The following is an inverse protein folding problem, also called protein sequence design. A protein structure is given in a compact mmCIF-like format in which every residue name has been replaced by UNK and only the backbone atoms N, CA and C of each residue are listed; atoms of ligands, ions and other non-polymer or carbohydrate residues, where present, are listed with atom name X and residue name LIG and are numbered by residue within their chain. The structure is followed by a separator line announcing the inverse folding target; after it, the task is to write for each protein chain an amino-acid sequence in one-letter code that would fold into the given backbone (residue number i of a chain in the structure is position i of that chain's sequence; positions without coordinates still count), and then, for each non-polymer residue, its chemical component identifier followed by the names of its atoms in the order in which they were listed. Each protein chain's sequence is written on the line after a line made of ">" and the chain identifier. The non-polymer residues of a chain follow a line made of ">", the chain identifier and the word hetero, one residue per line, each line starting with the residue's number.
data_IF_713895823581
#
_entry.id   IF_713895823581
#
_cell.length_a   1.000
_cell.length_b   1.000
_cell.length_c   1.000
_cell.angle_alpha   90.00
_cell.angle_beta   90.00
_cell.angle_gamma   90.00
#
_symmetry.space_group_name_H-M   'P 1'
#
loop_
_entity.id
_entity.type
_entity.pdbx_description
1 polymer ?
#
# COMPACT_ATOMS: atom_id res chain seq x y z
N UNK A 1 40.08 47.51 13.78
CA UNK A 1 38.88 47.73 13.59
C UNK A 1 38.11 47.17 12.36
N UNK A 2 37.16 46.60 12.35
CA UNK A 2 35.44 45.81 11.81
C UNK A 2 36.02 45.07 12.21
N UNK A 3 35.51 43.80 13.04
CA UNK A 3 34.76 42.36 13.07
C UNK A 3 33.95 42.26 11.71
N UNK A 4 33.74 41.41 11.51
CA UNK A 4 32.78 40.92 10.62
C UNK A 4 32.80 39.34 11.48
N UNK A 5 31.69 38.82 12.34
CA UNK A 5 31.30 37.38 12.38
C UNK A 5 30.12 37.22 11.28
N UNK A 6 30.90 36.17 10.78
CA UNK A 6 29.82 35.25 10.23
C UNK A 6 28.87 34.26 10.67
N UNK A 7 27.92 34.22 11.06
CA UNK A 7 26.50 33.05 11.57
C UNK A 7 26.66 32.17 10.28
N UNK A 8 27.48 30.64 10.62
CA UNK A 8 27.07 29.96 9.89
C UNK A 8 26.01 29.07 10.34
N UNK A 9 24.66 29.08 9.50
CA UNK A 9 23.49 28.40 9.25
C UNK A 9 23.77 27.05 9.00
N UNK A 10 23.89 26.12 9.71
CA UNK A 10 23.88 24.35 9.94
C UNK A 10 22.50 24.53 9.17
N UNK A 11 22.13 23.46 8.09
CA UNK A 11 21.22 23.18 7.50
C UNK A 11 21.75 21.45 7.91
N UNK A 12 20.67 20.99 9.10
CA UNK A 12 20.53 19.77 9.01
C UNK A 12 19.94 19.31 7.75
N UNK A 13 21.08 18.63 6.98
CA UNK A 13 20.58 17.51 6.03
C UNK A 13 20.30 16.53 6.73
N UNK A 14 18.93 16.11 6.71
CA UNK A 14 18.18 14.78 6.86
C UNK A 14 18.90 13.70 5.57
N UNK A 15 19.35 12.67 6.44
CA UNK A 15 20.20 11.62 6.12
C UNK A 15 18.80 10.48 5.82
N UNK A 16 18.53 10.73 4.27
CA UNK A 16 17.75 9.46 4.38
C UNK A 16 19.05 8.30 3.52
N UNK A 17 18.85 7.14 4.07
CA UNK A 17 19.24 6.50 4.02
C UNK A 17 19.80 5.86 2.35
N UNK A 18 21.06 5.05 1.67
CA UNK A 18 20.80 4.94 0.67
C UNK A 18 19.35 4.06 0.28
N UNK A 19 19.49 4.37 -1.16
CA UNK A 19 17.83 3.42 -1.81
C UNK A 19 17.92 2.17 -1.76
N UNK A 20 19.01 1.18 -1.83
CA UNK A 20 19.22 -0.32 -1.51
C UNK A 20 19.18 -0.55 -0.10
N UNK A 21 19.33 0.00 1.15
CA UNK A 21 19.15 0.06 2.68
C UNK A 21 17.55 -0.15 2.94
N UNK A 22 17.39 -1.43 2.60
CA UNK A 22 15.79 -1.78 3.38
C UNK A 22 15.81 -2.17 4.91
N UNK A 23 16.67 -2.34 5.01
CA UNK A 23 16.96 -3.00 6.54
C UNK A 23 16.04 -2.60 7.83
N UNK A 24 15.60 -1.40 7.68
CA UNK A 24 15.46 -0.69 8.17
C UNK A 24 13.61 -0.75 8.68
N UNK A 25 13.26 -1.20 7.62
CA UNK A 25 11.61 -1.37 7.23
C UNK A 25 11.08 -2.20 8.15
N UNK A 26 10.15 -1.76 9.09
CA UNK A 26 9.09 -2.71 10.09
C UNK A 26 8.97 -3.93 9.24
N UNK A 27 8.58 -4.22 7.69
CA UNK A 27 8.61 -5.46 7.09
C UNK A 27 9.87 -6.59 6.69
N UNK A 28 11.11 -5.62 6.78
CA UNK A 28 12.32 -6.21 6.52
C UNK A 28 12.80 -6.55 7.70
N UNK A 29 12.38 -6.04 8.98
CA UNK A 29 13.17 -6.78 10.04
C UNK A 29 12.99 -8.49 10.26
N UNK A 30 13.89 -8.99 11.09
CA UNK A 30 13.74 -10.59 11.42
C UNK A 30 12.56 -10.61 12.75
N UNK A 31 11.74 -11.27 12.62
CA UNK A 31 10.71 -11.88 13.49
C UNK A 31 11.18 -13.25 14.58
N UNK A 32 11.39 -12.23 16.22
CA UNK A 32 12.28 -12.93 16.88
C UNK A 32 11.30 -14.39 17.33
N UNK A 33 10.41 -14.69 17.03
CA UNK A 33 9.56 -15.80 17.17
C UNK A 33 9.95 -17.20 16.00
N UNK A 34 10.81 -16.80 14.92
CA UNK A 34 10.91 -17.16 13.68
C UNK A 34 12.41 -17.59 13.54
N UNK A 35 13.61 -17.67 14.49
CA UNK A 35 14.77 -17.64 14.38
C UNK A 35 15.34 -18.28 14.21
N UNK A 36 14.42 -19.88 14.51
CA UNK A 36 14.61 -21.50 14.57
C UNK A 36 13.38 -21.71 13.77
N UNK A 37 13.08 -21.43 12.51
CA UNK A 37 12.19 -21.17 12.20
C UNK A 37 11.94 -23.04 11.56
N UNK A 38 13.04 -23.61 10.80
CA UNK A 38 13.77 -24.42 10.35
C UNK A 38 13.60 -25.87 11.12
N UNK A 39 13.99 -25.90 12.44
CA UNK A 39 13.78 -26.65 13.59
C UNK A 39 12.61 -26.61 14.06
N UNK A 40 11.75 -26.51 14.30
CA UNK A 40 10.04 -26.48 14.79
C UNK A 40 9.86 -27.82 13.82
N UNK A 41 8.89 -28.89 14.89
CA UNK A 41 8.04 -29.58 14.38
C UNK A 41 7.21 -29.30 13.22
N UNK A 42 6.28 -29.60 12.31
CA UNK A 42 5.87 -29.23 11.70
C UNK A 42 4.21 -28.75 12.35
N UNK A 43 3.49 -29.33 13.53
CA UNK A 43 2.66 -28.96 14.63
C UNK A 43 3.22 -27.32 15.10
N UNK A 44 4.20 -27.77 15.58
CA UNK A 44 4.54 -26.21 15.96
C UNK A 44 4.92 -25.32 14.82
N UNK A 45 5.36 -25.35 13.84
CA UNK A 45 5.25 -24.31 12.93
C UNK A 45 4.02 -24.04 12.61
N UNK A 46 3.07 -25.04 12.10
CA UNK A 46 1.89 -24.22 12.37
C UNK A 46 1.15 -23.97 13.33
N UNK A 47 1.53 -24.26 14.34
CA UNK A 47 0.60 -23.37 15.68
C UNK A 47 1.22 -21.83 15.48
N UNK A 48 2.49 -21.75 15.83
CA UNK A 48 3.42 -20.28 15.36
C UNK A 48 2.70 -19.87 14.04
N UNK A 49 2.35 -20.16 13.21
CA UNK A 49 1.93 -19.22 12.00
C UNK A 49 0.34 -18.90 12.47
N UNK A 50 -0.56 -19.86 13.20
CA UNK A 50 -1.84 -19.18 13.33
C UNK A 50 -1.71 -18.27 14.43
N UNK A 51 -0.81 -18.36 15.67
CA UNK A 51 -0.51 -17.17 16.52
C UNK A 51 -0.45 -16.17 16.05
N UNK A 52 0.79 -15.82 14.76
CA UNK A 52 1.13 -14.72 14.58
C UNK A 52 0.12 -14.38 12.99
N UNK A 53 -1.10 -14.82 12.41
CA UNK A 53 -2.04 -14.12 12.33
C UNK A 53 -2.90 -13.93 12.88
N UNK A 54 -3.02 -13.10 13.93
CA UNK A 54 -3.89 -12.21 14.38
C UNK A 54 -3.35 -11.48 14.40
N UNK A 55 -1.76 -11.02 13.99
CA UNK A 55 -1.62 -9.40 14.20
C UNK A 55 -2.39 -8.65 12.69
N UNK A 56 -2.40 -9.29 11.39
CA UNK A 56 -3.26 -8.37 10.47
C UNK A 56 -4.55 -8.23 11.34
N UNK A 57 -5.12 -8.53 11.65
CA UNK A 57 -6.38 -8.36 12.76
C UNK A 57 -6.16 -7.30 13.51
N UNK A 58 -5.31 -7.14 14.13
CA UNK A 58 -5.09 -5.76 14.84
C UNK A 58 -4.48 -4.51 14.70
N UNK A 59 -3.36 -5.21 13.01
CA UNK A 59 -3.17 -3.69 12.10
C UNK A 59 -4.09 -3.09 11.44
N UNK A 60 -5.36 -4.13 10.93
CA UNK A 60 -6.76 -3.16 10.65
C UNK A 60 -7.10 -2.51 11.63
N UNK A 61 -7.43 -3.31 13.01
CA UNK A 61 -8.32 -2.45 13.72
C UNK A 61 -7.77 -0.85 14.23
N UNK A 62 -6.16 -1.18 14.48
CA UNK A 62 -5.32 -0.06 14.45
C UNK A 62 -5.84 1.27 13.22
N UNK A 63 -6.05 0.71 12.48
CA UNK A 63 -6.03 1.73 11.44
C UNK A 63 -7.51 2.05 10.94
N UNK A 64 -8.50 1.69 11.88
CA UNK A 64 -10.05 2.04 11.50
C UNK A 64 -10.08 3.37 11.32
N UNK A 65 -9.55 4.50 11.92
CA UNK A 65 -9.72 5.55 11.84
C UNK A 65 -9.80 6.03 10.30
N UNK A 66 -8.53 5.53 9.59
CA UNK A 66 -8.07 6.21 8.33
C UNK A 66 -8.69 5.19 7.30
N UNK A 67 -9.08 4.15 7.75
CA UNK A 67 -10.11 2.99 6.41
C UNK A 67 -11.53 3.72 6.92
N UNK A 68 -12.25 4.59 7.94
CA UNK A 68 -13.42 4.69 8.12
C UNK A 68 -13.27 6.41 7.18
N UNK A 69 -12.30 7.30 7.18
CA UNK A 69 -12.11 8.68 6.89
C UNK A 69 -11.75 7.89 5.35
N UNK A 70 -11.06 7.08 4.69
CA UNK A 70 -11.26 6.73 3.40
C UNK A 70 -12.47 6.03 2.78
N UNK A 71 -13.12 5.12 3.38
CA UNK A 71 -14.76 5.21 2.78
C UNK A 71 -15.55 6.22 2.76
N UNK A 72 -15.28 7.29 3.05
CA UNK A 72 -16.44 8.25 3.11
C UNK A 72 -15.94 9.23 2.21
N UNK A 73 -14.85 9.29 2.11
CA UNK A 73 -14.07 10.30 1.17
C UNK A 73 -14.12 9.59 -0.24
N UNK A 74 -14.21 8.08 -0.47
CA UNK A 74 -14.42 7.63 -1.82
C UNK A 74 -15.46 7.31 -2.01
N UNK A 75 -16.88 7.07 -1.00
CA UNK A 75 -17.76 7.33 -1.65
C UNK A 75 -18.39 8.94 -2.27
N UNK A 76 -17.85 9.68 -1.31
CA UNK A 76 -18.44 11.01 -2.00
C UNK A 76 -17.85 11.22 -3.23
N UNK A 77 -16.72 10.74 -3.51
CA UNK A 77 -15.96 10.77 -5.09
C UNK A 77 -16.75 10.23 -6.22
N UNK A 78 -17.11 8.92 -5.79
CA UNK A 78 -18.16 8.19 -6.69
C UNK A 78 -19.41 8.39 -6.67
N UNK A 79 -20.37 9.05 -5.48
CA UNK A 79 -21.31 9.59 -6.07
C UNK A 79 -21.02 10.97 -6.95
N UNK A 80 -20.56 11.74 -7.04
CA UNK A 80 -19.67 12.59 -7.44
C UNK A 80 -19.68 12.25 -9.33
N UNK A 81 -19.57 11.01 -9.52
CA UNK A 81 -19.68 10.50 -11.02
C UNK A 81 -17.80 10.00 -11.27
N UNK A 82 -16.85 10.18 -9.75
CA UNK A 82 -15.80 9.47 -9.96
C UNK A 82 -15.62 8.38 -9.89
N UNK A 83 -14.33 7.74 -10.01
CA UNK A 83 -14.16 6.21 -9.94
C UNK A 83 -12.67 5.76 -9.19
N UNK A 84 -12.72 4.42 -8.42
CA UNK A 84 -11.87 4.15 -7.74
C UNK A 84 -10.81 3.29 -8.12
N UNK A 85 -9.88 3.16 -8.50
CA UNK A 85 -8.53 2.97 -8.73
C UNK A 85 -7.17 2.33 -7.41
N UNK A 86 -7.13 0.64 -7.45
CA UNK A 86 -6.32 0.33 -6.94
C UNK A 86 -4.90 0.16 -7.63
N UNK A 87 -3.83 0.35 -6.97
CA UNK A 87 -2.54 0.49 -7.68
C UNK A 87 -1.39 -0.61 -6.95
N UNK A 88 -1.11 -0.98 -7.33
CA UNK A 88 0.31 -1.92 -6.95
C UNK A 88 1.21 -2.39 -7.71
N UNK A 89 2.45 -3.14 -7.08
CA UNK A 89 3.32 -4.30 -7.51
C UNK A 89 3.02 -5.70 -6.17
N UNK A 90 3.24 -6.59 -7.37
CA UNK A 90 3.59 -8.18 -6.34
C UNK A 90 2.03 -8.20 -5.97
N UNK A 91 2.44 -8.83 -4.54
CA UNK A 91 0.81 -9.18 -3.94
C UNK A 91 0.15 -8.04 -4.05
N UNK A 92 0.68 -7.03 -3.57
CA UNK A 92 -0.28 -5.54 -3.13
C UNK A 92 -1.30 -5.34 -4.23
N UNK A 93 -0.61 -4.97 -5.79
CA UNK A 93 -1.20 -4.87 -6.53
C UNK A 93 -2.41 -6.24 -7.14
N UNK A 94 -2.15 -7.39 -7.08
CA UNK A 94 -2.89 -8.86 -7.32
C UNK A 94 -4.28 -8.55 -5.78
N UNK A 95 -4.25 -8.21 -4.89
CA UNK A 95 -5.19 -8.04 -3.94
C UNK A 95 -6.13 -6.83 -4.78
N UNK A 96 -5.50 -5.65 -4.87
CA UNK A 96 -6.17 -4.51 -5.49
C UNK A 96 -7.25 -4.65 -6.65
N UNK A 97 -6.78 -6.28 -7.46
CA UNK A 97 -7.15 -6.56 -8.60
C UNK A 97 -8.54 -7.72 -8.50
N UNK A 98 -7.79 -8.54 -7.22
CA UNK A 98 -8.93 -9.36 -6.96
C UNK A 98 -10.22 -8.40 -6.08
N UNK A 99 -9.85 -7.29 -5.22
CA UNK A 99 -10.77 -6.53 -5.14
C UNK A 99 -12.01 -6.30 -5.67
N UNK A 100 -11.35 -5.64 -6.81
CA UNK A 100 -12.11 -4.70 -7.83
C UNK A 100 -12.79 -6.13 -9.01
N UNK A 101 -12.21 -7.00 -8.99
CA UNK A 101 -12.72 -7.60 -10.11
C UNK A 101 -13.75 -8.59 -9.20
N UNK A 102 -14.09 -8.73 -7.98
CA UNK A 102 -15.63 -9.20 -7.19
C UNK A 102 -16.20 -8.00 -6.71
N UNK A 103 -15.83 -6.94 -7.37
CA UNK A 103 -17.22 -5.68 -7.64
C UNK A 103 -18.78 -5.97 -7.89
N UNK A 104 -18.15 -6.26 -9.03
CA UNK A 104 -19.39 -6.51 -10.51
C UNK A 104 -20.45 -7.48 -10.01
N UNK A 105 -19.71 -8.43 -9.53
CA UNK A 105 -20.64 -9.57 -9.19
C UNK A 105 -21.58 -9.43 -7.91
N UNK A 106 -21.21 -8.73 -7.01
CA UNK A 106 -21.73 -8.67 -5.47
C UNK A 106 -22.43 -7.24 -5.51
N UNK A 107 -22.22 -6.55 -6.08
CA UNK A 107 -22.83 -5.02 -5.99
C UNK A 107 -23.54 -4.61 -7.30
N UNK A 108 -23.47 -5.47 -8.44
CA UNK A 108 -23.90 -5.14 -9.72
C UNK A 108 -23.34 -4.09 -10.47
N UNK A 109 -22.69 -3.37 -9.67
CA UNK A 109 -21.50 -2.15 -10.25
C UNK A 109 -21.00 -2.36 -11.50
N UNK A 110 -20.72 -1.34 -12.49
CA UNK A 110 -20.03 -1.24 -13.89
C UNK A 110 -18.40 -1.84 -13.34
N UNK A 111 -18.40 -2.57 -14.68
CA UNK A 111 -16.56 -3.08 -14.33
C UNK A 111 -15.57 -1.64 -13.70
N UNK A 112 -15.66 -1.07 -14.50
CA UNK A 112 -15.21 0.72 -14.76
C UNK A 112 -14.91 1.35 -13.31
N UNK A 113 -16.24 0.84 -12.21
CA UNK A 113 -16.32 1.90 -11.32
C UNK A 113 -15.07 1.46 -10.18
N UNK A 114 -14.46 0.55 -9.90
CA UNK A 114 -14.01 -0.28 -9.26
C UNK A 114 -12.30 -0.59 -10.32
N UNK A 115 -11.22 -0.82 -10.37
CA UNK A 115 -10.36 -1.08 -11.33
C UNK A 115 -8.87 -1.30 -10.54
N UNK A 116 -8.62 -2.77 -10.72
CA UNK A 116 -7.42 -2.79 -9.99
C UNK A 116 -5.94 -2.79 -10.91
N UNK A 117 -4.93 -2.11 -10.76
CA UNK A 117 -3.82 -1.86 -11.86
C UNK A 117 -2.38 -2.39 -10.89
N UNK A 118 -1.73 -3.34 -11.90
CA UNK A 118 -0.89 -4.61 -11.32
C UNK A 118 0.17 -4.06 -11.95
N UNK A 119 1.55 -3.47 -11.61
CA UNK A 119 3.07 -3.41 -12.29
C UNK A 119 2.88 -4.75 -13.25
N UNK A 120 3.07 -4.21 -14.48
CA UNK A 120 3.21 -5.28 -15.41
C UNK A 120 1.82 -5.98 -15.99
N UNK A 121 0.84 -5.85 -15.61
CA UNK A 121 -0.45 -5.89 -16.31
C UNK A 121 -1.05 -6.94 -15.83
N UNK A 122 -1.62 -7.67 -16.72
CA UNK A 122 -2.21 -8.97 -16.98
C UNK A 122 -1.36 -10.46 -16.88
N UNK A 123 -0.25 -9.74 -17.04
CA UNK A 123 1.46 -10.94 -17.34
C UNK A 123 1.35 -11.48 -15.58
N UNK A 124 1.47 -10.28 -15.05
CA UNK A 124 1.92 -10.54 -13.80
C UNK A 124 0.73 -10.68 -12.28
N UNK A 125 -0.31 -11.28 -12.84
CA UNK A 125 -0.88 -11.87 -12.20
C UNK A 125 -0.83 -13.58 -12.03
N UNK A 126 -0.19 -13.61 -12.92
CA UNK A 126 0.04 -15.37 -12.93
C UNK A 126 1.48 -15.47 -12.58
N UNK A 127 2.53 -14.38 -13.02
CA UNK A 127 4.04 -15.37 -12.82
C UNK A 127 4.55 -13.37 -12.16
N UNK A 128 5.40 -13.52 -11.14
CA UNK A 128 6.06 -12.47 -10.75
C UNK A 128 7.14 -12.15 -11.24
N UNK A 129 6.80 -10.38 -12.13
CA UNK A 129 7.88 -9.70 -12.77
C UNK A 129 8.58 -8.73 -11.98
N UNK A 130 10.00 -9.20 -11.73
CA UNK A 130 10.89 -7.96 -11.62
C UNK A 130 11.50 -7.00 -11.98
N UNK A 131 11.52 -6.21 -11.70
CA UNK A 131 12.10 -4.62 -11.97
C UNK A 131 11.17 -3.38 -13.02
N UNK A 132 9.85 -4.13 -12.96
CA UNK A 132 8.76 -3.36 -13.67
C UNK A 132 8.06 -2.49 -12.12
N UNK A 133 8.04 -2.57 -10.97
CA UNK A 133 7.65 -1.87 -9.83
C UNK A 133 8.76 -0.72 -9.59
N UNK A 134 10.19 -0.54 -10.04
CA UNK A 134 10.96 0.09 -9.94
C UNK A 134 10.58 1.44 -11.20
N UNK A 135 10.03 1.24 -12.01
CA UNK A 135 9.76 3.04 -12.60
C UNK A 135 8.34 3.29 -12.40
N UNK A 136 8.72 4.85 -12.06
CA UNK A 136 7.31 5.23 -11.16
C UNK A 136 6.67 6.13 -12.42
N UNK A 137 7.31 6.06 -13.63
CA UNK A 137 6.35 6.91 -14.79
C UNK A 137 5.83 5.67 -15.45
N UNK A 138 6.07 4.28 -15.45
CA UNK A 138 5.13 3.57 -16.19
C UNK A 138 3.35 3.46 -15.07
N UNK A 139 3.86 3.53 -13.78
CA UNK A 139 2.42 3.82 -13.03
C UNK A 139 1.66 4.78 -13.92
N UNK A 140 2.51 6.42 -13.65
CA UNK A 140 1.72 7.27 -14.72
C UNK A 140 0.76 6.77 -15.75
N UNK A 141 2.20 6.17 -16.62
CA UNK A 141 1.19 5.42 -17.83
C UNK A 141 -0.11 4.53 -18.16
N UNK A 142 0.45 3.65 -17.26
CA UNK A 142 -0.70 2.55 -16.76
C UNK A 142 -2.22 3.40 -16.36
N UNK A 143 -2.13 4.76 -15.64
CA UNK A 143 -3.25 5.25 -14.91
C UNK A 143 -3.56 6.45 -15.98
N UNK A 144 -2.91 6.88 -16.82
CA UNK A 144 -3.33 7.59 -18.01
C UNK A 144 -3.90 6.56 -19.16
N UNK A 145 -3.84 5.57 -19.35
CA UNK A 145 -4.32 4.99 -20.47
C UNK A 145 -5.69 3.98 -20.25
N UNK A 146 -5.91 4.25 -18.19
CA UNK A 146 -7.37 4.14 -18.25
C UNK A 146 -7.83 5.57 -17.78
N UNK A 147 -7.54 6.62 -18.63
CA UNK A 147 -8.18 7.89 -18.50
C UNK A 147 -8.66 8.18 -17.12
N UNK A 148 -7.48 8.11 -15.79
CA UNK A 148 -7.33 8.24 -14.79
C UNK A 148 -7.52 9.84 -14.61
N UNK A 149 -8.39 10.64 -13.70
CA UNK A 149 -8.85 12.24 -13.89
C UNK A 149 -9.02 12.82 -12.44
N UNK A 150 -9.00 13.98 -12.31
CA UNK A 150 -8.83 14.89 -10.83
C UNK A 150 -10.30 14.41 -10.29
N UNK A 151 -11.05 13.87 -10.82
CA UNK A 151 -12.27 13.09 -9.97
C UNK A 151 -12.30 11.80 -9.46
N UNK A 152 -11.46 11.17 -10.01
CA UNK A 152 -11.34 10.12 -9.27
C UNK A 152 -10.67 9.96 -8.04
N UNK A 153 -10.43 8.23 -7.40
CA UNK A 153 -10.09 7.93 -6.37
C UNK A 153 -9.00 6.92 -6.62
N UNK A 154 -7.30 7.32 -5.96
CA UNK A 154 -6.20 5.96 -6.50
C UNK A 154 -5.98 5.99 -4.74
N UNK A 155 -6.07 4.32 -4.81
CA UNK A 155 -5.73 3.53 -3.58
C UNK A 155 -4.12 2.98 -3.72
N UNK A 156 -2.69 3.95 -3.83
CA UNK A 156 -1.59 2.84 -3.98
C UNK A 156 -1.53 1.67 -2.62
N UNK A 157 -0.88 0.92 -3.23
CA UNK A 157 -1.03 -0.45 -2.21
C UNK A 157 0.54 -1.00 -2.27
N UNK A 158 1.29 -0.53 -0.97
CA UNK A 158 3.19 -0.58 -0.90
C UNK A 158 3.39 -1.04 0.46
N UNK A 159 3.64 -2.79 1.09
CA UNK A 159 3.22 -2.86 2.41
C UNK A 159 4.93 -2.38 2.64
N UNK A 160 6.28 -2.25 2.41
CA UNK A 160 7.13 -1.69 2.72
C UNK A 160 7.30 0.26 2.39
N UNK A 161 6.14 0.27 1.15
CA UNK A 161 6.28 2.09 1.33
C UNK A 161 6.72 2.28 0.86
N UNK A 162 7.65 1.97 0.05
CA UNK A 162 9.00 1.93 -0.59
C UNK A 162 8.92 2.23 -2.35
N UNK A 163 7.94 1.57 -2.72
CA UNK A 163 7.85 0.74 -3.88
C UNK A 163 7.72 2.11 -5.16
N UNK A 164 8.99 2.26 -6.34
CA UNK A 164 8.68 3.76 -7.00
C UNK A 164 7.46 3.93 -7.31
N UNK A 165 6.90 2.65 -8.57
CA UNK A 165 5.89 2.41 -9.17
C UNK A 165 4.77 2.76 -8.37
N UNK A 166 4.21 2.92 -6.89
CA UNK A 166 3.18 3.07 -6.20
C UNK A 166 3.48 4.70 -5.69
N UNK A 167 3.95 4.99 -5.52
CA UNK A 167 5.14 6.76 -5.52
C UNK A 167 4.45 7.44 -6.26
N UNK A 168 4.83 7.26 -7.62
CA UNK A 168 4.94 7.45 -8.51
C UNK A 168 3.42 7.79 -8.98
N UNK A 169 2.53 6.91 -9.16
CA UNK A 169 0.95 6.79 -8.89
C UNK A 169 0.32 7.80 -7.90
N UNK A 170 0.67 7.47 -6.58
CA UNK A 170 0.46 8.61 -5.77
C UNK A 170 0.69 10.13 -5.85
N UNK A 171 2.09 10.89 -6.51
CA UNK A 171 2.56 11.59 -6.69
C UNK A 171 1.60 12.43 -8.13
N UNK A 172 1.37 11.44 -9.21
CA UNK A 172 0.91 11.93 -10.08
C UNK A 172 -1.02 12.47 -9.76
N UNK A 173 -1.28 10.92 -9.00
CA UNK A 173 -2.73 11.58 -8.19
C UNK A 173 -3.05 12.69 -7.48
N UNK A 174 -2.31 12.82 -6.99
CA UNK A 174 -1.81 14.49 -6.22
C UNK A 174 -1.73 15.65 -6.75
N UNK A 175 -0.88 15.21 -7.80
CA UNK A 175 -0.33 16.42 -8.56
C UNK A 175 -1.36 16.92 -10.00
N UNK A 176 -2.57 15.77 -9.77
CA UNK A 176 -4.10 16.07 -10.75
C UNK A 176 -5.03 16.45 -10.03
N UNK A 177 -5.28 16.77 -8.80
CA UNK A 177 -6.10 16.87 -7.83
C UNK A 177 -7.03 15.77 -7.46
N UNK A 178 -6.89 15.03 -7.78
CA UNK A 178 -7.62 13.58 -7.16
C UNK A 178 -7.59 12.96 -6.18
N UNK A 179 -8.41 12.08 -5.11
CA UNK A 179 -8.65 11.88 -4.40
C UNK A 179 -6.98 10.57 -3.69
N UNK A 180 -5.84 11.02 -3.34
CA UNK A 180 -4.63 10.11 -3.13
C UNK A 180 -4.71 9.48 -1.68
N UNK A 181 -4.64 8.45 -1.85
CA UNK A 181 -4.80 7.20 -0.58
C UNK A 181 -3.66 6.12 -0.52
N UNK A 182 -2.87 6.20 0.62
CA UNK A 182 -2.21 5.04 0.77
C UNK A 182 -2.11 4.34 1.33
N UNK A 183 -2.10 3.12 1.11
CA UNK A 183 -1.96 1.82 2.28
C UNK A 183 -0.58 1.00 2.12
N UNK A 184 0.09 1.07 3.20
CA UNK A 184 1.50 0.30 3.58
C UNK A 184 1.42 -0.97 5.23
N UNK A 185 2.77 -1.35 5.26
CA UNK A 185 2.25 -2.11 6.64
C UNK A 185 3.54 -1.74 7.07
N UNK A 186 4.13 -0.48 7.18
CA UNK A 186 5.61 0.20 7.70
C UNK A 186 5.00 1.74 8.63
N UNK A 187 5.69 1.89 9.56
CA UNK A 187 5.29 3.27 10.03
C UNK A 187 5.47 4.47 8.57
N UNK A 188 5.05 5.32 9.14
CA UNK A 188 5.03 6.92 7.99
C UNK A 188 6.35 7.40 8.01
N UNK A 189 6.85 7.62 9.19
CA UNK A 189 8.11 7.79 9.50
C UNK A 189 9.54 7.05 9.05
N UNK A 190 8.85 5.67 8.44
CA UNK A 190 9.83 4.61 7.94
C UNK A 190 9.54 5.05 6.17
N UNK A 191 8.39 5.24 5.75
CA UNK A 191 8.23 5.03 4.51
C UNK A 191 7.22 6.38 4.44
N UNK A 192 7.18 7.83 4.22
CA UNK A 192 6.34 8.42 3.73
C UNK A 192 6.11 8.72 2.31
N UNK A 193 5.04 9.01 2.05
CA UNK A 193 3.97 8.69 0.70
C UNK A 193 2.92 9.72 0.71
N UNK A 194 3.25 10.44 -0.74
CA UNK A 194 2.61 11.25 -1.25
C UNK A 194 1.06 11.52 -1.48
N UNK A 195 -0.27 11.15 -0.03
CA UNK A 195 -1.14 11.20 -0.10
C UNK A 195 -2.09 12.59 0.50
N UNK A 196 -3.20 11.84 0.64
CA UNK A 196 -4.47 12.83 1.33
C UNK A 196 -4.90 11.87 2.43
N UNK A 197 -4.83 10.66 2.47
CA UNK A 197 -5.19 9.58 3.63
C UNK A 197 -4.09 9.14 3.40
N UNK A 198 -3.97 8.19 4.52
CA UNK A 198 -2.63 7.76 4.93
C UNK A 198 -2.64 6.17 5.75
N UNK A 199 -2.87 4.99 5.45
CA UNK A 199 -3.63 3.78 5.87
C UNK A 199 -2.29 2.86 6.41
N UNK A 200 -1.55 2.76 7.74
CA UNK A 200 -1.04 1.85 8.25
C UNK A 200 -1.50 0.98 8.75
N UNK A 201 -0.65 -0.62 8.24
CA UNK A 201 -1.48 -1.80 8.40
C UNK A 201 -0.17 -1.92 9.67
N UNK A 202 0.07 -2.19 10.29
CA UNK A 202 1.27 -2.27 11.21
C UNK A 202 1.44 -3.79 11.55
N UNK A 203 1.41 -4.70 10.58
CA UNK A 203 1.85 -5.69 11.12
C UNK A 203 3.16 -6.30 11.84
N UNK A 204 3.68 -5.72 12.21
CA UNK A 204 5.80 -6.51 12.50
C UNK A 204 6.13 -7.11 11.42
N UNK A 205 7.00 -7.83 11.86
CA UNK A 205 8.23 -8.67 10.93
C UNK A 205 7.44 -9.74 10.51
N UNK A 206 7.69 -9.92 9.21
CA UNK A 206 6.94 -11.11 9.28
C UNK A 206 7.78 -12.94 9.63
N UNK A 207 7.11 -13.75 10.10
CA UNK A 207 7.89 -14.88 9.99
C UNK A 207 8.87 -15.71 9.12
N UNK A 208 8.77 -15.27 7.98
CA UNK A 208 9.61 -15.57 7.02
C UNK A 208 9.90 -14.02 6.87
N UNK A 209 10.98 -13.38 7.11
CA UNK A 209 11.59 -12.35 6.78
C UNK A 209 11.56 -11.81 5.32
N UNK A 210 11.20 -10.49 5.31
CA UNK A 210 10.64 -10.16 3.93
C UNK A 210 9.57 -10.81 2.66
N UNK A 211 8.53 -11.21 3.35
CA UNK A 211 7.75 -12.27 2.58
C UNK A 211 6.83 -11.55 2.66
N UNK A 212 6.39 -10.31 2.66
CA UNK A 212 4.76 -9.46 2.89
C UNK A 212 3.72 -10.09 2.11
N UNK A 213 3.64 -10.58 1.39
CA UNK A 213 2.34 -11.67 0.93
C UNK A 213 1.78 -12.84 2.07
N UNK A 214 2.30 -12.69 3.35
CA UNK A 214 1.71 -13.18 4.47
C UNK A 214 0.55 -12.49 5.38
N UNK A 215 1.51 -11.82 6.42
CA UNK A 215 0.16 -10.89 7.46
C UNK A 215 0.37 -9.56 6.52
N UNK A 216 1.30 -9.13 6.26
CA UNK A 216 0.87 -7.72 5.36
C UNK A 216 0.00 -8.06 4.33
N UNK A 217 -0.06 -9.08 3.49
CA UNK A 217 -0.75 -9.28 2.29
C UNK A 217 -2.17 -9.62 3.24
N UNK A 218 -2.33 -10.49 3.92
CA UNK A 218 -3.51 -10.76 5.22
C UNK A 218 -3.97 -9.26 5.52
N UNK A 219 -3.50 -8.41 6.00
CA UNK A 219 -4.52 -6.97 6.53
C UNK A 219 -4.66 -6.15 5.08
N UNK A 220 -3.58 -5.95 4.41
CA UNK A 220 -4.33 -5.55 3.03
C UNK A 220 -5.66 -6.06 2.20
N UNK A 221 -5.40 -7.39 2.27
CA UNK A 221 -6.53 -8.16 2.34
C UNK A 221 -7.74 -7.68 2.65
N UNK A 222 -7.89 -7.31 3.87
CA UNK A 222 -8.52 -6.97 4.91
C UNK A 222 -9.57 -5.85 5.24
N UNK A 223 -8.10 -4.86 4.81
CA UNK A 223 -8.51 -3.51 4.83
C UNK A 223 -9.22 -3.05 3.21
N UNK A 224 -8.75 -3.92 1.91
CA UNK A 224 -9.62 -3.44 0.61
C UNK A 224 -10.79 -4.15 0.89
N UNK A 225 -11.46 -5.08 1.79
CA UNK A 225 -12.58 -5.28 1.97
C UNK A 225 -13.67 -4.73 2.63
N UNK A 226 -12.78 -3.76 3.57
CA UNK A 226 -13.25 -2.96 4.05
C UNK A 226 -13.59 -1.35 3.34
N UNK A 227 -12.87 -1.18 2.56
CA UNK A 227 -13.20 0.01 1.66
C UNK A 227 -14.16 -0.41 0.56
N UNK A 228 -14.06 -1.34 -0.22
CA UNK A 228 -15.27 -1.20 -1.42
C UNK A 228 -15.82 -2.00 -1.00
N UNK A 229 -16.47 -3.19 0.24
CA UNK A 229 -17.65 -2.79 0.85
C UNK A 229 -18.48 -1.57 1.59
N UNK A 230 -17.64 -1.12 2.16
CA UNK A 230 -17.99 -0.43 2.74
C UNK A 230 -18.46 1.41 2.17
N UNK A 231 -17.67 1.93 0.73
CA UNK A 231 -18.26 2.28 0.12
C UNK A 231 -19.27 1.81 -1.08
N UNK A 232 -19.28 1.11 -1.66
CA UNK A 232 -20.57 -0.11 -1.94
C UNK A 232 -21.79 0.12 -0.77
N UNK A 233 -21.50 0.22 0.46
CA UNK A 233 -23.10 0.31 1.34
C UNK A 233 -23.19 1.92 1.55
N UNK A 234 -22.35 2.83 0.91
CA UNK A 234 -22.64 4.17 1.51
C UNK A 234 -23.06 4.71 -0.03
N UNK A 235 -23.09 4.13 -1.22
CA UNK A 235 -23.77 4.72 -2.36
C UNK A 235 -25.27 4.19 -2.45
#
# INVERSE_FOLDING_TARGET
>A
MADISSSGSGSSSSLVPPSDDRGYLLTEQVNSASEQLDQLSTDALVELFIEEDLRPQQAVFGARRALSDAVDAIAERLQANGRLFYLGAGTSGRLGVLDAAECPPTFCSPPELVQGILAGGAPALLRSSEGLEDLESAAVADLQDRGFCSDDCLVGIAAGGTTPYVRGGLSYAKNLGALSIAMACVPSEQAPLPCAIDIRLLTGPELLTGSTRLKAGTATKMALNILSTGVMVRL
#
